data_IF_980013833592
#
_entry.id   IF_980013833592
#
_cell.length_a   1.000
_cell.length_b   1.000
_cell.length_c   1.000
_cell.angle_alpha   90.00
_cell.angle_beta   90.00
_cell.angle_gamma   90.00
#
_symmetry.space_group_name_H-M   'P 1'
#
loop_
_entity.id
_entity.type
_entity.pdbx_description
1 polymer ?
#
# COMPACT_ATOMS: atom_id res chain seq x y z
N UNK A 1 -43.22 35.18 46.22
CA UNK A 1 -42.79 34.20 47.42
C UNK A 1 -43.04 32.20 47.17
N UNK A 2 -44.01 31.39 46.54
CA UNK A 2 -43.73 30.50 46.35
C UNK A 2 -43.12 30.15 44.53
N UNK A 3 -44.21 31.46 44.23
CA UNK A 3 -43.06 31.20 42.68
C UNK A 3 -41.91 31.64 42.41
N UNK A 4 -41.09 32.49 43.04
CA UNK A 4 -39.57 33.38 42.49
C UNK A 4 -39.21 31.66 43.54
N UNK A 5 -38.98 30.85 44.09
CA UNK A 5 -38.42 30.12 44.94
C UNK A 5 -38.54 28.39 43.85
N UNK A 6 -39.37 28.59 42.88
CA UNK A 6 -39.38 27.84 41.81
C UNK A 6 -38.29 28.21 40.57
N UNK A 7 -38.48 29.59 40.38
CA UNK A 7 -37.84 30.43 39.15
C UNK A 7 -36.18 29.74 39.27
N UNK A 8 -35.63 29.98 41.11
CA UNK A 8 -34.52 30.09 41.25
C UNK A 8 -34.09 28.67 40.81
N UNK A 9 -35.08 27.69 41.25
CA UNK A 9 -34.56 25.84 41.22
C UNK A 9 -34.55 26.05 39.80
N UNK A 10 -34.91 26.34 38.69
CA UNK A 10 -35.22 25.85 37.58
C UNK A 10 -33.65 26.61 36.58
N UNK A 11 -33.50 27.99 36.77
CA UNK A 11 -32.12 28.44 36.65
C UNK A 11 -31.21 27.38 37.10
N UNK A 12 -30.61 27.09 38.21
CA UNK A 12 -30.11 26.17 39.12
C UNK A 12 -29.80 24.79 37.83
N UNK A 13 -31.06 24.41 37.79
CA UNK A 13 -31.01 23.31 36.95
C UNK A 13 -30.33 23.35 35.44
N UNK A 14 -30.86 24.29 34.95
CA UNK A 14 -30.26 24.78 33.75
C UNK A 14 -28.71 24.72 33.67
N UNK A 15 -28.11 25.43 34.63
CA UNK A 15 -26.64 25.80 34.71
C UNK A 15 -25.82 25.01 34.87
N UNK A 16 -26.33 23.53 35.70
CA UNK A 16 -25.89 22.48 35.90
C UNK A 16 -25.76 22.34 34.75
N UNK A 17 -27.10 21.84 34.11
CA UNK A 17 -27.45 20.58 32.83
C UNK A 17 -26.63 21.36 31.42
N UNK A 18 -26.26 22.93 31.63
CA UNK A 18 -25.13 23.13 30.70
C UNK A 18 -23.93 23.01 31.18
N UNK A 19 -23.23 22.91 32.42
CA UNK A 19 -22.10 22.46 32.77
C UNK A 19 -21.55 21.12 32.65
N UNK A 20 -22.64 20.40 32.67
CA UNK A 20 -22.63 18.77 32.46
C UNK A 20 -22.48 18.43 30.98
N UNK A 21 -23.05 19.25 30.35
CA UNK A 21 -22.83 19.29 28.92
C UNK A 21 -21.31 19.79 28.54
N UNK A 22 -20.54 20.48 29.05
CA UNK A 22 -19.70 21.12 28.91
C UNK A 22 -18.38 19.87 28.92
N UNK A 23 -18.69 19.18 30.29
CA UNK A 23 -17.95 17.92 30.77
C UNK A 23 -17.86 16.72 29.66
N UNK A 24 -18.99 17.07 29.23
CA UNK A 24 -19.39 15.67 28.06
C UNK A 24 -18.31 15.45 27.13
N UNK A 25 -18.66 16.95 26.59
CA UNK A 25 -18.22 17.41 25.49
C UNK A 25 -16.34 17.36 25.67
N UNK A 26 -16.14 17.77 26.50
CA UNK A 26 -14.24 18.13 26.78
C UNK A 26 -13.97 16.63 26.90
N UNK A 27 -14.11 15.94 27.52
CA UNK A 27 -14.32 14.34 27.70
C UNK A 27 -13.86 13.49 26.51
N UNK A 28 -14.81 13.91 25.26
CA UNK A 28 -15.50 12.79 24.17
C UNK A 28 -14.16 13.28 23.16
N UNK A 29 -13.60 14.51 23.51
CA UNK A 29 -12.26 15.29 22.84
C UNK A 29 -10.94 14.46 22.94
N UNK A 30 -11.15 14.11 24.30
CA UNK A 30 -9.82 13.32 24.70
C UNK A 30 -9.69 12.00 24.50
N UNK A 31 -10.80 11.44 24.68
CA UNK A 31 -10.97 9.94 24.21
C UNK A 31 -10.45 9.89 22.58
N UNK A 32 -11.18 11.02 21.36
CA UNK A 32 -11.12 10.56 20.32
C UNK A 32 -9.27 10.80 20.01
N UNK A 33 -8.59 11.73 20.74
CA UNK A 33 -7.15 11.70 20.31
C UNK A 33 -6.54 10.56 20.66
N UNK A 34 -6.91 9.12 21.24
CA UNK A 34 -6.03 7.90 21.68
C UNK A 34 -6.45 7.10 20.93
N UNK A 35 -7.43 7.21 19.69
CA UNK A 35 -8.07 5.86 18.74
C UNK A 35 -7.32 5.50 17.81
N UNK A 36 -6.92 6.71 16.85
CA UNK A 36 -6.84 6.40 15.30
C UNK A 36 -5.13 6.59 14.99
N UNK A 37 -4.50 7.55 15.09
CA UNK A 37 -2.90 7.42 14.88
C UNK A 37 -2.15 6.54 14.96
N UNK A 38 -2.08 5.66 15.89
CA UNK A 38 -1.49 4.53 16.36
C UNK A 38 -0.79 3.87 15.15
N UNK A 39 -1.85 3.38 14.32
CA UNK A 39 -1.93 2.61 13.36
C UNK A 39 -1.15 2.65 11.97
N UNK A 40 -1.52 4.56 11.62
CA UNK A 40 -0.83 4.67 10.53
C UNK A 40 0.84 5.33 10.75
N UNK A 41 1.40 5.20 11.93
CA UNK A 41 2.69 5.68 12.09
C UNK A 41 3.57 4.74 12.14
N UNK A 42 3.00 3.24 12.60
CA UNK A 42 4.07 1.40 12.45
C UNK A 42 4.04 1.61 10.96
N UNK A 43 3.56 1.46 10.09
CA UNK A 43 3.89 1.32 8.99
C UNK A 43 4.76 2.36 8.15
N UNK A 44 5.69 3.23 8.81
CA UNK A 44 5.65 4.41 7.93
C UNK A 44 7.55 4.73 8.15
N UNK A 45 8.14 4.15 9.26
CA UNK A 45 9.31 4.21 9.88
C UNK A 45 10.46 2.93 9.87
N UNK A 46 10.32 2.12 9.23
CA UNK A 46 11.15 1.46 9.01
C UNK A 46 11.69 1.11 7.44
N UNK A 47 12.15 1.90 6.45
CA UNK A 47 12.16 1.90 5.24
C UNK A 47 13.84 1.77 4.97
N UNK A 48 14.65 1.92 6.34
CA UNK A 48 15.72 2.15 6.28
C UNK A 48 16.63 0.55 6.06
N UNK A 49 15.61 -0.60 6.23
CA UNK A 49 16.31 -1.59 6.01
C UNK A 49 15.13 -3.19 5.47
N UNK A 50 14.44 -2.48 4.37
CA UNK A 50 14.28 -3.52 3.79
C UNK A 50 15.09 -3.98 2.84
N UNK A 51 15.44 -5.10 2.81
CA UNK A 51 16.33 -5.58 1.75
C UNK A 51 15.57 -5.70 0.76
N UNK A 52 15.80 -5.43 -0.46
CA UNK A 52 14.75 -4.84 -1.53
C UNK A 52 15.74 -6.48 -2.40
N UNK A 53 14.97 -7.19 -2.79
CA UNK A 53 15.29 -8.46 -3.59
C UNK A 53 14.70 -8.51 -5.04
N UNK A 54 15.70 -8.67 -6.20
CA UNK A 54 15.22 -8.73 -7.30
C UNK A 54 14.69 -9.94 -7.27
N UNK A 55 13.14 -9.81 -7.66
CA UNK A 55 12.31 -11.24 -8.57
C UNK A 55 11.83 -11.41 -10.11
N UNK A 56 12.38 -12.23 -10.25
CA UNK A 56 12.51 -13.07 -11.66
C UNK A 56 11.41 -13.82 -12.16
N UNK A 57 10.71 -12.78 -12.86
CA UNK A 57 8.88 -13.33 -13.37
C UNK A 57 8.78 -13.94 -14.59
N UNK A 58 9.16 -14.74 -14.98
CA UNK A 58 8.98 -15.78 -16.17
C UNK A 58 7.14 -16.28 -16.71
N UNK A 59 7.26 -15.90 -17.60
CA UNK A 59 5.57 -16.24 -18.08
C UNK A 59 5.97 -17.85 -18.90
N UNK A 60 4.93 -18.32 -18.38
CA UNK A 60 4.85 -20.45 -18.44
C UNK A 60 4.84 -20.47 -19.83
N UNK A 61 3.96 -19.61 -21.03
CA UNK A 61 3.73 -19.37 -22.18
C UNK A 61 4.03 -19.10 -23.24
N UNK A 62 4.95 -18.32 -23.33
CA UNK A 62 5.33 -17.20 -24.59
C UNK A 62 6.93 -16.98 -24.31
N UNK A 63 7.72 -17.68 -22.93
CA UNK A 63 9.08 -17.46 -22.61
C UNK A 63 9.73 -16.15 -22.01
N UNK A 64 8.65 -14.85 -22.24
CA UNK A 64 8.76 -13.98 -21.74
C UNK A 64 9.36 -13.98 -20.02
N UNK A 65 9.89 -12.99 -19.84
CA UNK A 65 10.53 -13.12 -18.30
C UNK A 65 10.44 -11.37 -18.19
N UNK A 66 9.93 -10.75 -16.72
CA UNK A 66 10.44 -9.33 -16.23
C UNK A 66 10.68 -9.90 -14.78
N UNK A 67 11.92 -8.41 -14.46
CA UNK A 67 12.52 -8.39 -13.41
C UNK A 67 11.75 -7.50 -12.61
N UNK A 68 11.14 -7.60 -10.85
CA UNK A 68 10.92 -6.21 -10.44
C UNK A 68 11.48 -6.64 -9.32
N UNK A 69 11.61 -5.62 -8.64
CA UNK A 69 11.92 -5.25 -7.62
C UNK A 69 11.39 -4.98 -6.16
N UNK A 70 11.23 -5.93 -5.21
CA UNK A 70 10.37 -5.68 -4.08
C UNK A 70 10.65 -6.33 -2.77
N UNK A 71 10.43 -5.38 -1.29
CA UNK A 71 11.10 -5.71 -0.45
C UNK A 71 11.43 -7.29 -0.34
N UNK A 72 12.26 -7.78 0.14
CA UNK A 72 12.11 -9.51 1.34
C UNK A 72 11.32 -9.32 1.70
N UNK A 73 10.62 -9.02 2.50
CA UNK A 73 8.97 -9.24 2.96
C UNK A 73 8.11 -9.20 2.45
N UNK A 74 8.19 -8.75 1.27
CA UNK A 74 6.60 -8.77 0.32
C UNK A 74 5.90 -9.54 0.57
N UNK A 75 4.35 -9.53 0.13
CA UNK A 75 3.85 -10.64 0.09
C UNK A 75 3.65 -11.00 -1.66
N UNK A 76 3.19 -12.00 -2.32
CA UNK A 76 2.80 -12.25 -3.36
C UNK A 76 1.63 -11.63 -4.18
N UNK A 77 1.00 -11.48 -3.84
CA UNK A 77 0.10 -9.92 -3.88
C UNK A 77 0.75 -8.84 -4.12
N UNK A 78 1.69 -8.28 -3.28
CA UNK A 78 2.87 -6.73 -3.53
C UNK A 78 3.74 -7.48 -4.83
N UNK A 79 4.12 -8.88 -4.94
CA UNK A 79 4.57 -8.75 -6.12
C UNK A 79 4.26 -8.50 -7.69
N UNK A 80 2.16 -9.26 -7.38
CA UNK A 80 1.62 -8.89 -8.31
C UNK A 80 1.52 -7.31 -8.59
N UNK A 81 1.05 -6.74 -7.80
CA UNK A 81 1.22 -5.34 -8.03
C UNK A 81 2.09 -4.21 -8.24
N UNK A 82 3.20 -4.38 -8.46
CA UNK A 82 4.91 -4.13 -8.58
C UNK A 82 4.81 -4.58 -10.13
N UNK A 83 4.31 -6.28 -10.54
CA UNK A 83 4.49 -6.64 -12.32
C UNK A 83 3.60 -5.95 -12.64
N UNK A 84 1.97 -5.66 -12.32
CA UNK A 84 1.49 -4.84 -13.34
C UNK A 84 1.81 -3.47 -13.31
N UNK A 85 2.19 -2.83 -12.27
CA UNK A 85 2.94 -1.42 -12.40
C UNK A 85 4.23 -1.49 -13.44
N UNK A 86 5.08 -1.84 -13.72
CA UNK A 86 6.16 -2.17 -14.10
C UNK A 86 5.57 -2.47 -15.66
N UNK A 87 4.59 -3.96 -16.16
CA UNK A 87 4.25 -3.82 -17.51
C UNK A 87 3.23 -2.93 -17.46
N UNK A 88 2.27 -2.03 -17.05
CA UNK A 88 1.51 -0.50 -17.37
C UNK A 88 0.19 -1.44 -17.76
N UNK A 89 -0.06 -2.42 -17.76
CA UNK A 89 -0.77 -3.13 -18.26
C UNK A 89 -1.56 -4.75 -17.79
N UNK A 90 -3.11 -4.46 -18.01
CA UNK A 90 -3.59 -5.64 -16.70
C UNK A 90 -4.62 -5.57 -15.50
N UNK A 91 -4.68 -6.84 -15.01
CA UNK A 91 -5.30 -6.39 -14.13
C UNK A 91 -4.78 -7.76 -12.70
N UNK A 92 -4.38 -7.12 -11.53
CA UNK A 92 -3.86 -7.98 -10.67
C UNK A 92 -4.65 -8.90 -10.05
N UNK A 93 -5.72 -9.38 -10.52
CA UNK A 93 -6.64 -10.84 -10.53
C UNK A 93 -6.14 -11.58 -11.61
N UNK A 94 -6.21 -10.95 -12.83
CA UNK A 94 -5.84 -11.63 -14.07
C UNK A 94 -4.46 -12.55 -13.49
N UNK A 95 -3.37 -12.25 -12.81
CA UNK A 95 -2.17 -12.46 -12.46
C UNK A 95 -2.52 -13.54 -11.59
N UNK A 96 -1.93 -14.80 -11.97
CA UNK A 96 -1.92 -15.92 -11.15
C UNK A 96 0.05 -16.19 -10.96
N UNK A 97 0.43 -16.03 -9.66
CA UNK A 97 2.05 -16.71 -10.00
C UNK A 97 1.82 -18.25 -9.22
N UNK A 98 2.65 -18.98 -9.94
CA UNK A 98 2.51 -20.57 -9.83
C UNK A 98 4.17 -21.08 -9.20
N UNK A 99 3.70 -21.76 -8.37
CA UNK A 99 5.03 -22.39 -8.50
C UNK A 99 4.89 -24.08 -9.69
N UNK A 100 6.31 -24.12 -10.44
CA UNK A 100 6.14 -25.48 -10.75
C UNK A 100 6.52 -26.96 -9.90
N UNK A 101 5.69 -27.85 -9.84
CA UNK A 101 6.11 -29.00 -9.05
C UNK A 101 5.72 -30.36 -10.37
N UNK A 102 7.08 -30.28 -10.87
CA UNK A 102 7.33 -31.21 -11.76
C UNK A 102 6.52 -30.76 -13.14
N UNK A 103 5.32 -31.71 -13.14
CA UNK A 103 4.11 -31.70 -14.19
C UNK A 103 3.14 -30.95 -14.26
N UNK A 104 2.81 -30.26 -12.89
CA UNK A 104 1.54 -29.53 -12.38
C UNK A 104 2.14 -28.04 -11.98
N UNK A 105 1.19 -27.53 -11.93
CA UNK A 105 1.24 -25.52 -11.48
C UNK A 105 0.46 -25.22 -10.32
N UNK A 106 1.12 -24.89 -9.08
CA UNK A 106 0.23 -25.01 -8.12
C UNK A 106 0.51 -23.48 -7.88
N UNK A 107 -0.78 -22.56 -7.99
CA UNK A 107 -1.08 -21.34 -7.24
C UNK A 107 -0.67 -20.99 -6.24
N UNK A 108 0.29 -20.02 -5.87
CA UNK A 108 0.30 -18.73 -4.37
C UNK A 108 -0.68 -18.29 -3.99
N UNK A 109 -0.61 -18.50 -2.83
CA UNK A 109 -1.58 -17.82 -1.87
C UNK A 109 -1.56 -16.01 -2.22
N UNK A 110 -1.94 -15.44 -1.94
CA UNK A 110 -1.86 -13.67 -2.11
C UNK A 110 -1.35 -13.53 -0.56
N UNK A 111 -1.68 -13.89 0.58
CA UNK A 111 -1.24 -13.86 1.75
C UNK A 111 0.27 -14.59 1.71
N UNK A 112 0.91 -15.60 0.78
CA UNK A 112 2.04 -15.88 1.37
C UNK A 112 3.17 -15.04 1.21
N UNK A 113 4.42 -15.04 1.60
CA UNK A 113 5.23 -14.30 1.54
C UNK A 113 6.23 -14.90 0.44
N UNK A 114 7.21 -14.31 0.38
CA UNK A 114 8.44 -14.01 -0.76
C UNK A 114 9.48 -14.98 0.01
N UNK A 115 9.19 -15.56 0.89
CA UNK A 115 10.36 -15.60 1.63
C UNK A 115 11.80 -16.08 1.31
N UNK A 116 12.14 -15.33 0.06
CA UNK A 116 13.78 -15.43 -0.56
C UNK A 116 13.50 -15.61 -2.06
N UNK A 117 12.47 -16.35 -2.39
CA UNK A 117 12.25 -16.92 -3.50
C UNK A 117 12.78 -15.61 -4.72
N UNK A 118 13.72 -15.80 -5.48
CA UNK A 118 14.05 -14.55 -7.08
C UNK A 118 13.29 -15.01 -7.74
N UNK A 119 13.02 -16.66 -7.90
CA UNK A 119 12.49 -16.61 -9.11
C UNK A 119 10.62 -17.57 -8.95
N UNK A 120 9.88 -16.80 -9.96
CA UNK A 120 8.61 -17.02 -9.55
C UNK A 120 7.91 -17.30 -11.42
N UNK A 121 7.32 -18.01 -11.78
CA UNK A 121 6.06 -18.30 -12.88
C UNK A 121 5.39 -17.74 -12.95
N UNK A 122 4.42 -17.08 -14.35
CA UNK A 122 3.17 -16.64 -13.84
C UNK A 122 2.11 -17.06 -15.11
N UNK A 123 0.99 -16.89 -14.84
CA UNK A 123 0.01 -16.80 -15.91
C UNK A 123 -0.98 -16.36 -15.91
N UNK A 124 -1.57 -16.05 -17.28
CA UNK A 124 -3.07 -14.99 -17.29
C UNK A 124 -2.73 -13.70 -17.69
N UNK A 125 -0.96 -13.37 -17.89
CA UNK A 125 -0.66 -12.17 -18.27
C UNK A 125 0.05 -12.29 -19.76
N UNK A 126 0.21 -11.22 -20.35
CA UNK A 126 1.18 -11.18 -21.61
C UNK A 126 2.26 -10.49 -21.13
N UNK A 127 3.14 -10.96 -21.14
CA UNK A 127 4.70 -10.11 -21.28
C UNK A 127 4.34 -9.56 -22.85
N UNK A 128 3.87 -8.63 -23.56
CA UNK A 128 4.02 -8.03 -24.56
C UNK A 128 5.66 -7.06 -23.98
N UNK A 129 6.75 -7.78 -23.82
CA UNK A 129 7.80 -7.15 -24.63
C UNK A 129 7.83 -6.01 -25.55
N UNK A 130 7.40 -5.27 -25.46
CA UNK A 130 7.39 -4.30 -26.46
C UNK A 130 8.77 -3.76 -25.95
N UNK A 131 9.79 -4.04 -26.53
CA UNK A 131 11.18 -4.00 -26.21
C UNK A 131 11.25 -2.11 -26.43
N UNK A 132 11.09 -1.54 -24.93
CA UNK A 132 10.83 -0.12 -24.72
C UNK A 132 12.53 -0.25 -24.89
N UNK A 133 12.89 0.09 -26.11
CA UNK A 133 13.88 0.03 -26.60
C UNK A 133 14.47 1.65 -25.80
N UNK A 134 15.83 1.09 -25.31
CA UNK A 134 16.92 2.41 -24.53
C UNK A 134 15.62 3.88 -24.40
N UNK A 135 15.86 4.31 -23.45
CA UNK A 135 16.40 5.63 -22.55
C UNK A 135 17.41 5.45 -23.21
N UNK A 136 17.63 6.09 -24.48
CA UNK A 136 19.08 6.58 -25.23
C UNK A 136 18.21 7.55 -26.15
N UNK A 137 17.64 8.67 -25.29
CA UNK A 137 18.04 10.18 -25.37
C UNK A 137 17.18 11.00 -24.28
N UNK A 138 18.13 12.40 -23.71
CA UNK A 138 18.88 13.48 -24.53
C UNK A 138 19.64 14.09 -23.43
N UNK A 139 20.75 14.11 -23.79
CA UNK A 139 22.06 14.78 -23.09
C UNK A 139 23.32 14.74 -23.94
N UNK A 140 22.99 14.49 -24.99
CA UNK A 140 24.32 15.25 -26.04
C UNK A 140 23.91 15.69 -27.41
N UNK A 141 25.16 17.03 -27.23
CA UNK A 141 24.66 17.88 -28.48
C UNK A 141 24.04 19.06 -27.97
N UNK A 142 24.84 20.16 -27.64
CA UNK A 142 25.13 21.28 -28.62
C UNK A 142 25.27 22.61 -28.32
N UNK A 143 26.82 22.85 -28.19
CA UNK A 143 27.43 23.89 -28.75
C UNK A 143 28.72 24.49 -28.78
N UNK A 144 29.06 23.45 -29.59
CA UNK A 144 30.54 23.81 -30.45
C UNK A 144 30.23 25.21 -31.28
N UNK A 145 30.88 26.52 -31.16
CA UNK A 145 30.47 27.39 -31.81
C UNK A 145 31.63 28.72 -31.15
N UNK A 146 32.75 28.69 -31.14
CA UNK A 146 33.52 29.61 -32.33
C UNK A 146 33.86 31.36 -31.85
N UNK A 147 34.55 31.23 -32.08
CA UNK A 147 35.54 32.83 -31.99
C UNK A 147 35.91 33.30 -31.07
#
# INVERSE_FOLDING_TARGET
WKRDRDLAKRDKAFKEAAKERERVREKARLERARGDDAIAACIATDDSCAEEVQVTIRQGQKGGQVVVTVPAYATMLDVKKALVQKVGRGLVRKVQLVKEKGKTFEAYSDQERLCGRSELVMLGLSLVTEDVGAQANAGAQAKAGVG
#
